data_IF_481472742457
#
_entry.id   IF_481472742457
#
_cell.length_a   1.000
_cell.length_b   1.000
_cell.length_c   1.000
_cell.angle_alpha   90.00
_cell.angle_beta   90.00
_cell.angle_gamma   90.00
#
_symmetry.space_group_name_H-M   'P 1'
#
loop_
_entity.id
_entity.type
_entity.pdbx_description
1 polymer ?
#
# COMPACT_ATOMS: atom_id res chain seq x y z
N UNK A 1 38.40 41.28 -20.87
CA UNK A 1 38.88 39.69 -21.55
C UNK A 1 37.34 39.39 -21.37
N UNK A 2 36.25 39.13 -22.50
CA UNK A 2 35.18 38.27 -22.77
C UNK A 2 35.04 36.83 -22.76
N UNK A 3 34.38 36.48 -21.91
CA UNK A 3 33.88 35.18 -21.32
C UNK A 3 32.78 34.46 -22.26
N UNK A 4 32.92 33.74 -23.21
CA UNK A 4 31.79 33.22 -23.61
C UNK A 4 31.34 31.88 -23.42
N UNK A 5 30.01 32.07 -22.66
CA UNK A 5 29.67 30.58 -22.51
C UNK A 5 28.73 29.37 -23.37
N UNK A 6 29.25 28.63 -23.34
CA UNK A 6 29.05 27.81 -24.64
C UNK A 6 27.49 27.07 -23.60
N UNK A 7 26.54 26.73 -24.27
CA UNK A 7 25.21 25.99 -23.26
C UNK A 7 25.60 24.40 -23.88
N UNK A 8 25.98 23.86 -22.64
CA UNK A 8 25.89 22.53 -22.50
C UNK A 8 24.00 22.15 -22.46
N UNK A 9 24.31 21.26 -23.66
CA UNK A 9 22.75 20.72 -24.11
C UNK A 9 22.72 19.21 -22.60
N UNK A 10 22.03 19.54 -21.78
CA UNK A 10 22.21 18.36 -21.03
C UNK A 10 20.57 17.19 -21.42
N UNK A 11 21.16 16.47 -22.31
CA UNK A 11 20.18 15.23 -23.05
C UNK A 11 19.64 14.42 -21.94
N UNK A 12 18.06 14.86 -21.22
CA UNK A 12 17.94 13.81 -20.52
C UNK A 12 17.18 12.60 -21.11
N UNK A 13 17.92 11.71 -20.69
CA UNK A 13 17.23 10.28 -21.47
C UNK A 13 16.18 9.92 -20.48
N UNK A 14 15.18 10.09 -20.58
CA UNK A 14 13.92 9.24 -19.92
C UNK A 14 14.53 8.03 -20.50
N UNK A 15 14.03 7.19 -19.36
CA UNK A 15 14.01 5.89 -19.19
C UNK A 15 12.72 5.50 -18.92
N UNK A 16 11.96 5.25 -20.42
CA UNK A 16 10.36 4.62 -19.84
C UNK A 16 10.48 3.29 -19.68
N UNK A 17 10.12 3.54 -18.45
CA UNK A 17 9.81 1.68 -17.74
C UNK A 17 8.92 0.86 -18.72
N UNK A 18 9.58 0.53 -19.42
CA UNK A 18 8.46 -0.42 -20.47
C UNK A 18 8.26 -2.40 -19.74
N UNK A 19 6.95 -2.59 -19.53
CA UNK A 19 7.34 -4.10 -19.00
C UNK A 19 8.34 -5.01 -19.69
N UNK A 20 9.62 -5.30 -19.53
CA UNK A 20 10.66 -5.50 -19.85
C UNK A 20 10.49 -7.07 -20.11
N UNK A 21 10.25 -7.27 -21.65
CA UNK A 21 10.51 -8.27 -22.20
C UNK A 21 11.68 -8.93 -22.07
N UNK A 22 12.06 -10.26 -21.65
CA UNK A 22 13.06 -10.77 -21.88
C UNK A 22 14.11 -10.78 -23.10
N UNK A 23 15.58 -10.53 -23.29
CA UNK A 23 16.30 -10.24 -24.30
C UNK A 23 16.44 -11.62 -24.63
N UNK A 24 16.83 -11.72 -26.01
CA UNK A 24 17.72 -13.10 -26.49
C UNK A 24 18.79 -13.60 -25.53
N UNK A 25 19.67 -12.47 -25.04
CA UNK A 25 21.21 -12.39 -24.13
C UNK A 25 20.82 -13.47 -23.32
N UNK A 26 19.66 -12.99 -22.71
CA UNK A 26 18.93 -13.49 -21.16
C UNK A 26 18.73 -14.68 -21.33
N UNK A 27 17.74 -14.81 -22.71
CA UNK A 27 17.59 -16.28 -23.02
C UNK A 27 18.81 -17.10 -23.01
N UNK A 28 20.01 -16.49 -23.68
CA UNK A 28 21.24 -17.22 -23.94
C UNK A 28 21.95 -17.29 -22.60
N UNK A 29 21.88 -16.92 -21.80
CA UNK A 29 22.70 -16.90 -20.02
C UNK A 29 22.17 -17.74 -19.51
N UNK A 30 20.69 -17.98 -19.55
CA UNK A 30 20.23 -19.11 -19.13
C UNK A 30 20.33 -19.03 -17.45
N UNK A 31 20.66 -18.21 -16.99
CA UNK A 31 20.53 -17.67 -15.33
C UNK A 31 19.53 -17.70 -15.30
N UNK A 32 18.23 -18.84 -15.12
CA UNK A 32 16.95 -19.29 -14.72
C UNK A 32 16.86 -19.32 -13.12
N UNK A 33 17.78 -19.41 -12.25
CA UNK A 33 17.71 -19.18 -10.99
C UNK A 33 17.33 -17.57 -10.42
N UNK A 34 18.65 -16.87 -11.04
CA UNK A 34 18.81 -15.51 -10.61
C UNK A 34 17.41 -14.70 -11.30
N UNK A 35 17.21 -14.94 -12.30
CA UNK A 35 15.79 -14.35 -13.12
C UNK A 35 14.52 -14.68 -12.31
N UNK A 36 14.11 -15.60 -11.67
CA UNK A 36 13.36 -16.15 -10.85
C UNK A 36 13.45 -15.24 -9.61
N UNK A 37 14.99 -15.28 -9.27
CA UNK A 37 15.21 -14.51 -7.84
C UNK A 37 14.52 -13.27 -7.55
N UNK A 38 14.89 -12.23 -8.88
CA UNK A 38 14.64 -11.37 -9.17
C UNK A 38 12.83 -11.01 -9.04
N UNK A 39 12.41 -11.46 -9.67
CA UNK A 39 10.42 -11.48 -10.32
C UNK A 39 10.15 -11.24 -8.87
N UNK A 40 10.78 -12.72 -7.94
CA UNK A 40 9.84 -13.10 -6.95
C UNK A 40 10.31 -11.86 -6.07
N UNK A 41 11.99 -11.62 -5.53
CA UNK A 41 11.89 -10.36 -4.43
C UNK A 41 10.80 -9.00 -5.13
N UNK A 42 11.00 -8.66 -6.13
CA UNK A 42 9.88 -7.92 -6.87
C UNK A 42 8.34 -7.62 -6.84
N UNK A 43 8.06 -9.01 -6.04
CA UNK A 43 6.72 -9.28 -5.96
C UNK A 43 6.12 -9.73 -7.39
N UNK A 44 6.52 -10.14 -8.37
CA UNK A 44 6.07 -10.24 -9.46
C UNK A 44 5.35 -11.28 -9.65
N UNK A 45 4.07 -11.07 -10.78
CA UNK A 45 3.41 -12.72 -10.96
C UNK A 45 4.35 -13.51 -11.85
N UNK A 46 3.91 -14.93 -11.75
CA UNK A 46 4.66 -15.87 -12.37
C UNK A 46 4.72 -15.49 -13.66
N UNK A 47 6.15 -15.35 -14.55
CA UNK A 47 6.47 -15.40 -15.70
C UNK A 47 7.13 -16.25 -16.88
N UNK A 48 7.01 -17.41 -15.85
CA UNK A 48 7.60 -18.68 -16.39
C UNK A 48 6.98 -19.04 -17.86
N UNK A 49 5.35 -19.29 -17.98
CA UNK A 49 5.05 -19.02 -19.26
C UNK A 49 5.56 -18.11 -20.46
N UNK A 50 5.09 -16.97 -20.04
CA UNK A 50 6.01 -15.93 -20.82
C UNK A 50 7.51 -16.12 -21.47
N UNK A 51 8.25 -16.07 -19.99
CA UNK A 51 9.53 -16.40 -20.68
C UNK A 51 9.78 -17.83 -21.46
N UNK A 52 8.78 -18.72 -21.34
CA UNK A 52 8.91 -20.17 -22.07
C UNK A 52 8.79 -19.86 -23.56
N UNK A 53 7.95 -19.23 -23.80
CA UNK A 53 7.22 -18.28 -25.51
C UNK A 53 8.09 -17.44 -26.19
N UNK A 54 8.79 -16.49 -25.31
CA UNK A 54 9.87 -15.42 -25.83
C UNK A 54 10.96 -16.01 -26.10
N UNK A 55 11.45 -17.03 -25.30
CA UNK A 55 12.76 -17.80 -25.47
C UNK A 55 12.66 -18.72 -26.55
N UNK A 56 11.41 -19.38 -26.56
CA UNK A 56 11.09 -20.62 -27.60
C UNK A 56 11.15 -19.60 -29.16
N UNK A 57 11.16 -18.33 -29.59
CA UNK A 57 11.54 -17.71 -30.50
C UNK A 57 13.11 -17.54 -30.81
N UNK A 58 14.08 -18.12 -30.03
CA UNK A 58 15.50 -17.94 -30.02
C UNK A 58 16.06 -19.29 -30.08
N UNK A 59 15.21 -20.19 -29.82
CA UNK A 59 14.90 -22.05 -29.96
C UNK A 59 15.68 -22.22 -28.68
N UNK A 60 15.81 -21.14 -27.29
CA UNK A 60 16.24 -21.40 -26.00
C UNK A 60 15.02 -22.55 -25.42
N UNK A 61 15.25 -23.22 -24.63
CA UNK A 61 14.44 -23.63 -23.67
C UNK A 61 14.73 -23.43 -22.32
N UNK A 62 13.39 -22.71 -21.49
CA UNK A 62 13.58 -22.51 -19.79
C UNK A 62 14.33 -23.64 -19.32
N UNK A 63 15.01 -23.53 -18.15
CA UNK A 63 14.48 -24.14 -16.58
C UNK A 63 14.01 -23.53 -15.93
N UNK A 64 12.11 -24.34 -16.40
CA UNK A 64 10.89 -24.02 -14.92
C UNK A 64 11.68 -24.31 -13.70
N UNK A 65 12.23 -25.14 -13.58
CA UNK A 65 12.76 -25.53 -12.06
C UNK A 65 13.34 -24.50 -11.65
N UNK A 66 14.29 -24.29 -11.80
CA UNK A 66 15.53 -23.56 -11.84
C UNK A 66 14.53 -21.90 -11.13
N UNK A 67 13.98 -21.51 -12.06
CA UNK A 67 12.92 -20.40 -12.41
C UNK A 67 12.54 -20.19 -11.37
N UNK A 68 11.01 -21.38 -11.33
CA UNK A 68 10.63 -21.75 -9.92
C UNK A 68 11.07 -21.25 -8.80
N UNK A 69 12.33 -21.93 -8.32
CA UNK A 69 13.08 -22.31 -7.61
C UNK A 69 13.45 -20.51 -6.71
N UNK A 70 14.22 -20.08 -8.08
CA UNK A 70 14.55 -18.81 -7.92
C UNK A 70 13.42 -18.05 -6.89
N UNK A 71 11.93 -17.89 -7.66
CA UNK A 71 10.70 -17.61 -7.37
C UNK A 71 10.56 -17.30 -6.22
N UNK A 72 10.31 -18.29 -5.93
CA UNK A 72 9.66 -19.00 -4.64
C UNK A 72 11.04 -18.48 -3.52
N UNK A 73 12.16 -18.75 -3.87
CA UNK A 73 13.18 -17.94 -2.83
C UNK A 73 13.78 -16.29 -2.62
N UNK A 74 12.91 -16.01 -3.75
CA UNK A 74 12.87 -14.58 -4.08
C UNK A 74 11.69 -13.95 -3.35
N UNK A 75 10.36 -14.55 -3.28
CA UNK A 75 9.26 -14.31 -2.79
C UNK A 75 9.26 -14.23 -1.26
N UNK A 76 10.29 -14.76 -0.65
CA UNK A 76 10.61 -15.13 0.69
C UNK A 76 11.05 -13.51 1.37
N UNK A 77 11.55 -12.82 0.39
CA UNK A 77 12.38 -11.39 1.11
C UNK A 77 11.19 -10.12 0.57
N UNK A 78 10.28 -10.70 -0.56
CA UNK A 78 9.08 -9.90 -0.63
C UNK A 78 7.89 -10.27 0.21
N UNK A 79 7.41 -11.23 0.73
CA UNK A 79 6.31 -11.41 1.04
C UNK A 79 6.85 -11.42 2.98
N UNK A 80 6.75 -10.15 3.46
CA UNK A 80 7.36 -9.83 4.53
C UNK A 80 6.35 -9.00 5.32
N UNK A 81 5.94 -8.19 6.64
CA UNK A 81 5.19 -7.83 7.60
C UNK A 81 5.59 -6.15 6.82
N UNK A 82 6.90 -6.04 7.10
CA UNK A 82 7.83 -5.04 6.74
C UNK A 82 7.42 -4.70 5.20
N UNK A 83 7.59 -5.32 4.11
CA UNK A 83 7.43 -5.23 3.29
C UNK A 83 5.60 -4.66 2.91
N UNK A 84 4.88 -6.05 2.89
CA UNK A 84 3.46 -5.50 3.43
C UNK A 84 2.38 -3.55 3.65
N UNK A 85 3.62 -3.49 5.14
CA UNK A 85 3.64 -2.33 5.56
C UNK A 85 3.87 -0.88 3.99
N UNK A 86 4.95 -1.06 3.66
CA UNK A 86 5.53 -0.46 2.83
C UNK A 86 4.85 -0.48 1.52
N UNK A 87 4.71 -1.59 0.89
CA UNK A 87 3.20 -1.86 -0.90
C UNK A 87 1.80 -1.18 0.25
N UNK A 88 1.26 -1.49 0.89
CA UNK A 88 0.51 -0.59 1.64
C UNK A 88 -0.09 0.86 1.59
N UNK A 89 0.81 1.33 2.44
CA UNK A 89 1.31 2.63 2.74
C UNK A 89 1.25 3.42 1.02
N UNK A 90 2.17 2.57 0.05
CA UNK A 90 2.07 3.23 -1.30
C UNK A 90 0.89 3.07 -2.12
N UNK A 91 -0.17 2.62 -1.63
CA UNK A 91 -1.73 2.91 -2.39
C UNK A 91 -1.52 1.42 -3.00
N UNK A 92 -0.59 0.83 -3.10
CA UNK A 92 0.03 -0.21 -4.28
C UNK A 92 -1.07 -1.39 -4.28
N UNK A 93 -1.53 -2.16 -5.47
CA UNK A 93 -2.30 -3.52 -5.18
C UNK A 93 -1.10 -4.55 -4.94
N UNK A 94 -1.95 -5.66 -4.60
CA UNK A 94 -1.28 -6.59 -4.41
C UNK A 94 -1.82 -7.87 -4.84
N UNK A 95 -0.74 -8.71 -6.06
CA UNK A 95 -1.25 -9.59 -7.37
C UNK A 95 -1.00 -10.63 -6.50
N UNK A 96 -1.22 -11.02 -5.27
CA UNK A 96 -1.68 -12.03 -4.39
C UNK A 96 -0.31 -13.33 -4.22
N UNK A 97 0.50 -12.85 -4.75
CA UNK A 97 1.74 -13.51 -5.16
C UNK A 97 2.65 -14.37 -3.86
N UNK A 98 1.92 -13.87 -2.18
CA UNK A 98 2.60 -14.37 -1.43
C UNK A 98 2.02 -16.48 -1.81
N UNK A 99 3.24 -17.26 -0.83
CA UNK A 99 2.73 -18.35 -0.99
C UNK A 99 2.33 -18.50 0.53
N UNK A 100 1.30 -19.56 0.69
CA UNK A 100 0.07 -19.53 2.23
C UNK A 100 1.00 -19.51 3.53
N UNK A 101 1.91 -19.89 3.15
CA UNK A 101 3.08 -19.55 4.79
C UNK A 101 3.45 -18.21 4.50
N UNK A 102 3.36 -17.51 3.48
CA UNK A 102 3.95 -16.14 4.11
C UNK A 102 3.14 -15.20 4.39
N UNK A 103 1.71 -15.59 3.66
CA UNK A 103 0.92 -14.68 2.86
C UNK A 103 0.18 -14.26 4.16
N UNK A 104 0.13 -15.03 5.30
CA UNK A 104 -0.53 -13.83 6.67
C UNK A 104 0.27 -12.80 6.61
N UNK A 105 1.47 -12.69 7.19
CA UNK A 105 2.55 -11.70 7.71
C UNK A 105 2.34 -10.66 6.82
N UNK A 106 2.96 -10.90 5.20
CA UNK A 106 2.63 -9.64 4.37
C UNK A 106 1.01 -8.79 4.74
N UNK A 107 0.22 -10.00 4.46
CA UNK A 107 -1.36 -9.37 4.45
C UNK A 107 -1.63 -8.59 5.83
N UNK A 108 -1.17 -9.10 7.43
CA UNK A 108 -0.77 -8.19 8.18
C UNK A 108 -0.56 -7.05 8.09
N UNK A 109 0.69 -6.82 7.28
CA UNK A 109 1.31 -5.17 7.08
C UNK A 109 0.77 -4.68 6.02
N UNK A 110 -0.16 -5.12 4.96
CA UNK A 110 -1.15 -4.52 3.83
C UNK A 110 -1.99 -4.04 3.94
N UNK A 111 -2.71 -4.90 4.25
CA UNK A 111 -3.92 -4.58 4.52
C UNK A 111 -4.41 -3.37 5.25
N UNK A 112 -4.07 -3.18 6.68
CA UNK A 112 -4.66 -1.62 7.58
C UNK A 112 -4.04 -0.94 6.57
N UNK A 113 -2.89 -1.09 6.48
CA UNK A 113 -2.18 0.26 5.82
C UNK A 113 -2.59 0.60 4.29
N UNK A 114 -3.54 -0.63 3.60
CA UNK A 114 -3.84 -0.31 2.11
C UNK A 114 -5.02 0.59 2.15
N UNK A 115 -5.82 -0.16 3.78
CA UNK A 115 -7.19 0.32 3.82
C UNK A 115 -6.94 2.15 3.86
N UNK A 116 -5.80 2.43 4.47
CA UNK A 116 -5.89 3.98 4.85
C UNK A 116 -5.71 4.74 4.22
N UNK A 117 -4.51 4.08 3.01
CA UNK A 117 -4.16 4.93 1.94
C UNK A 117 -5.07 5.01 0.80
N UNK A 118 -5.52 4.04 0.61
CA UNK A 118 -6.73 4.13 0.06
C UNK A 118 -7.74 5.22 -0.38
N UNK A 119 -8.37 5.17 1.58
CA UNK A 119 -9.30 6.16 1.71
C UNK A 119 -8.64 7.50 1.69
N UNK A 120 -7.60 8.02 1.39
CA UNK A 120 -7.20 9.30 2.03
C UNK A 120 -6.56 9.69 0.56
N UNK A 121 -6.38 8.68 -0.36
CA UNK A 121 -6.40 9.22 -1.83
C UNK A 121 -8.14 9.29 -2.17
N UNK A 122 -8.88 8.61 -1.74
CA UNK A 122 -10.41 8.99 -1.96
C UNK A 122 -10.90 10.12 -1.56
N UNK A 123 -10.95 10.58 -0.02
CA UNK A 123 -11.01 11.90 0.39
C UNK A 123 -10.25 13.40 -0.65
N UNK A 124 -8.82 12.94 -1.18
CA UNK A 124 -8.38 13.60 -1.78
C UNK A 124 -8.86 13.95 -2.89
N UNK A 125 -9.10 12.98 -3.61
CA UNK A 125 -9.80 12.83 -5.24
C UNK A 125 -11.23 13.49 -4.85
N UNK A 126 -12.27 13.29 -4.00
CA UNK A 126 -13.34 13.87 -3.65
C UNK A 126 -13.08 15.70 -3.68
N UNK A 127 -12.27 15.92 -2.81
CA UNK A 127 -12.26 17.48 -2.40
C UNK A 127 -11.62 17.87 -3.19
N UNK A 128 -10.61 17.46 -4.36
CA UNK A 128 -10.63 18.06 -5.47
C UNK A 128 -11.66 18.17 -6.45
N UNK A 129 -12.25 17.42 -6.68
CA UNK A 129 -12.99 17.42 -8.08
C UNK A 129 -14.33 18.53 -7.09
N UNK A 130 -14.81 18.89 -6.20
CA UNK A 130 -15.74 19.83 -5.18
C UNK A 130 -14.65 20.74 -5.85
N UNK A 131 -13.85 21.17 -5.48
CA UNK A 131 -12.65 22.44 -6.05
C UNK A 131 -13.27 22.72 -6.83
N UNK A 132 -12.83 21.59 -8.18
CA UNK A 132 -12.75 22.34 -9.45
C UNK A 132 -14.67 22.44 -10.13
N UNK A 133 -15.61 21.75 -9.40
CA UNK A 133 -16.86 22.22 -9.76
C UNK A 133 -17.06 23.87 -8.95
N UNK A 134 -16.52 24.01 -7.72
CA UNK A 134 -16.52 25.08 -7.43
C UNK A 134 -16.22 26.36 -8.73
N UNK A 135 -14.93 25.98 -8.89
CA UNK A 135 -14.02 26.83 -10.30
C UNK A 135 -15.15 27.14 -11.14
N UNK A 136 -15.65 25.89 -11.90
CA UNK A 136 -16.61 26.30 -12.56
C UNK A 136 -17.89 26.85 -12.72
N UNK A 137 -18.32 26.87 -11.73
CA UNK A 137 -19.56 27.47 -10.85
C UNK A 137 -19.22 29.05 -10.86
N UNK A 138 -17.92 29.61 -11.02
CA UNK A 138 -17.47 31.33 -11.30
C UNK A 138 -17.77 31.59 -12.30
N UNK A 139 -17.60 30.85 -13.50
CA UNK A 139 -17.69 31.27 -14.90
C UNK A 139 -19.39 32.00 -15.16
N UNK A 140 -18.98 33.15 -15.64
CA UNK A 140 -20.21 33.91 -15.87
C UNK A 140 -21.13 33.05 -17.22
N UNK A 141 -20.69 32.54 -17.61
CA UNK A 141 -21.38 31.94 -18.90
C UNK A 141 -21.97 30.95 -18.91
N UNK A 142 -21.90 30.12 -17.67
CA UNK A 142 -22.79 29.08 -17.62
C UNK A 142 -24.21 29.34 -17.42
N UNK A 143 -25.13 28.31 -18.27
CA UNK A 143 -26.48 28.35 -18.03
C UNK A 143 -27.37 28.30 -16.22
N UNK A 144 -28.34 28.75 -16.03
CA UNK A 144 -29.13 28.41 -14.94
C UNK A 144 -29.23 26.71 -14.41
N UNK A 145 -29.64 25.68 -15.56
CA UNK A 145 -29.40 24.40 -15.93
C UNK A 145 -28.24 23.84 -15.24
N UNK A 146 -27.09 24.44 -16.07
CA UNK A 146 -25.29 23.42 -15.46
C UNK A 146 -25.15 24.19 -14.31
N UNK A 147 -25.92 25.17 -13.88
CA UNK A 147 -25.24 25.81 -12.23
C UNK A 147 -26.16 25.07 -11.63
N UNK A 148 -27.36 24.92 -11.48
CA UNK A 148 -28.22 23.90 -10.84
C UNK A 148 -27.47 22.62 -10.65
N UNK A 149 -26.99 22.03 -11.79
CA UNK A 149 -26.85 20.45 -12.00
C UNK A 149 -25.60 20.10 -11.06
N UNK A 150 -24.45 21.42 -11.51
CA UNK A 150 -22.92 21.52 -10.70
C UNK A 150 -23.80 21.59 -9.18
N UNK A 151 -23.86 22.71 -8.58
CA UNK A 151 -24.82 22.38 -7.13
C UNK A 151 -25.36 20.96 -6.57
N UNK A 152 -26.00 19.99 -7.11
CA UNK A 152 -26.40 19.21 -6.65
C UNK A 152 -25.55 18.06 -6.94
N UNK A 153 -24.73 17.96 -7.92
CA UNK A 153 -23.23 17.16 -7.93
C UNK A 153 -22.22 18.08 -7.05
N UNK A 154 -21.97 19.23 -6.28
CA UNK A 154 -20.95 19.61 -5.12
C UNK A 154 -21.75 18.78 -4.34
N UNK A 155 -23.14 18.74 -3.47
CA UNK A 155 -23.78 18.01 -2.51
C UNK A 155 -23.67 17.02 -2.51
N UNK A 156 -23.98 16.12 -3.80
CA UNK A 156 -23.76 14.86 -3.45
C UNK A 156 -22.20 14.04 -3.31
N UNK A 157 -21.06 14.93 -3.74
CA UNK A 157 -19.72 14.56 -3.19
C UNK A 157 -19.57 15.29 -2.12
N UNK A 158 -19.89 16.13 -1.75
CA UNK A 158 -19.75 16.74 -0.34
C UNK A 158 -20.23 15.68 0.73
N UNK A 159 -21.64 14.96 0.77
CA UNK A 159 -22.28 14.01 1.55
C UNK A 159 -20.98 12.84 1.44
N UNK A 160 -20.71 12.69 0.14
CA UNK A 160 -19.41 11.06 -0.37
C UNK A 160 -17.89 11.56 0.60
N UNK A 161 -17.59 12.55 1.00
CA UNK A 161 -16.50 13.06 1.22
C UNK A 161 -16.78 12.86 3.08
N UNK A 162 -17.90 13.29 3.09
CA UNK A 162 -17.78 13.38 4.79
C UNK A 162 -17.85 11.41 5.10
N UNK A 163 -18.48 10.06 4.39
CA UNK A 163 -18.49 9.51 4.80
C UNK A 163 -17.24 8.75 4.43
N UNK A 164 -16.31 8.99 3.68
CA UNK A 164 -14.97 9.07 3.13
C UNK A 164 -13.81 9.33 4.38
N UNK A 165 -14.36 10.54 4.84
CA UNK A 165 -13.56 10.82 6.00
C UNK A 165 -13.50 10.04 7.59
N UNK A 166 -15.04 9.83 7.72
CA UNK A 166 -15.82 8.87 8.71
C UNK A 166 -15.02 7.79 9.01
N UNK A 167 -15.08 6.90 7.14
CA UNK A 167 -14.82 5.70 7.37
C UNK A 167 -12.75 5.43 6.93
N UNK A 168 -12.54 6.85 7.24
CA UNK A 168 -10.54 7.13 7.14
C UNK A 168 -10.77 7.24 8.47
N UNK A 169 -10.94 7.87 9.67
CA UNK A 169 -11.11 8.01 10.79
C UNK A 169 -10.93 6.82 11.46
N UNK A 170 -12.22 6.13 11.30
CA UNK A 170 -12.38 4.26 11.78
C UNK A 170 -10.88 3.67 11.27
N UNK A 171 -10.18 3.55 9.95
CA UNK A 171 -9.53 2.93 9.58
C UNK A 171 -8.13 3.20 10.49
N UNK A 172 -8.05 4.60 10.40
CA UNK A 172 -6.58 5.17 11.25
C UNK A 172 -6.59 4.87 12.71
N UNK A 173 -7.65 4.73 13.46
CA UNK A 173 -8.23 4.00 14.55
C UNK A 173 -7.43 2.46 15.04
N UNK A 174 -7.86 1.79 13.83
CA UNK A 174 -7.95 0.46 13.82
C UNK A 174 -6.69 -0.22 13.82
N UNK A 175 -5.45 0.75 12.26
CA UNK A 175 -4.08 1.07 11.93
C UNK A 175 -3.58 1.10 13.34
N UNK A 176 -3.47 2.06 14.17
CA UNK A 176 -3.34 2.23 15.29
C UNK A 176 -3.12 1.02 16.53
N UNK A 177 -4.18 0.60 16.52
CA UNK A 177 -4.96 -0.73 17.38
C UNK A 177 -3.69 -2.10 17.09
N UNK A 178 -3.36 -2.17 15.40
CA UNK A 178 -2.87 -3.15 14.85
C UNK A 178 -1.27 -2.88 15.72
N UNK A 179 -1.21 -1.27 14.92
CA UNK A 179 0.94 -1.39 15.55
C UNK A 179 0.48 -1.61 16.86
N UNK A 180 0.15 -0.86 17.86
CA UNK A 180 0.30 -1.40 19.62
C UNK A 180 0.43 -3.39 19.77
N UNK A 181 -0.89 -3.53 19.14
CA UNK A 181 -0.70 -5.25 19.21
C UNK A 181 0.55 -5.64 18.70
N UNK A 182 0.67 -5.47 17.90
CA UNK A 182 2.18 -5.80 16.94
C UNK A 182 3.18 -5.61 17.91
N UNK A 183 3.59 -3.98 18.47
CA UNK A 183 4.77 -3.76 19.47
C UNK A 183 4.18 -4.77 20.62
N UNK A 184 3.49 -4.95 21.19
CA UNK A 184 2.95 -5.41 22.16
C UNK A 184 3.15 -7.22 22.37
N UNK A 185 2.92 -7.77 21.08
CA UNK A 185 3.60 -8.99 20.72
C UNK A 185 4.93 -9.17 20.43
N UNK A 186 5.52 -8.76 19.93
CA UNK A 186 7.02 -8.17 20.24
C UNK A 186 7.75 -8.18 21.17
N UNK A 187 6.94 -7.57 21.95
CA UNK A 187 7.55 -6.84 23.72
C UNK A 187 7.73 -8.36 24.48
N UNK A 188 6.37 -8.84 24.31
CA UNK A 188 6.29 -10.43 24.77
C UNK A 188 7.22 -11.38 24.60
N UNK A 189 7.15 -11.64 23.04
CA UNK A 189 8.26 -12.62 22.51
C UNK A 189 9.68 -12.32 23.12
N UNK A 190 10.26 -10.83 23.20
CA UNK A 190 11.24 -10.19 24.08
C UNK A 190 11.49 -11.03 25.32
N UNK A 191 10.04 -10.69 26.36
CA UNK A 191 10.50 -10.96 27.87
C UNK A 191 10.60 -12.29 28.15
N UNK A 192 10.38 -13.23 27.21
CA UNK A 192 10.07 -14.84 27.59
C UNK A 192 11.93 -15.29 27.08
N UNK A 193 12.97 -14.49 27.11
CA UNK A 193 14.20 -14.97 26.71
C UNK A 193 14.71 -15.13 27.99
N UNK A 194 15.41 -16.30 28.04
CA UNK A 194 16.19 -16.55 29.20
C UNK A 194 17.57 -15.35 29.75
N UNK A 195 18.14 -15.13 29.00
CA UNK A 195 18.95 -14.59 29.38
C UNK A 195 19.03 -13.08 29.43
N UNK A 196 17.63 -12.68 29.51
CA UNK A 196 16.73 -11.08 29.45
C UNK A 196 17.30 -10.51 30.92
N UNK A 197 18.10 -9.54 31.03
CA UNK A 197 18.78 -8.75 32.07
C UNK A 197 17.34 -8.27 32.74
N UNK A 198 17.57 -7.71 34.32
CA UNK A 198 16.51 -7.18 35.06
C UNK A 198 15.97 -6.12 34.81
N UNK A 199 17.38 -5.26 34.37
CA UNK A 199 16.73 -3.87 34.09
C UNK A 199 16.15 -3.14 32.45
N UNK A 200 15.98 -4.49 31.40
CA UNK A 200 15.35 -4.56 30.16
C UNK A 200 14.21 -5.09 30.53
N UNK A 201 13.48 -6.17 31.45
CA UNK A 201 12.77 -6.50 31.72
C UNK A 201 11.92 -5.57 32.56
N UNK A 202 12.33 -4.80 33.63
CA UNK A 202 11.94 -3.55 33.87
C UNK A 202 11.27 -2.73 32.58
N UNK A 203 12.12 -2.34 32.15
CA UNK A 203 11.56 -1.60 30.80
C UNK A 203 10.43 -1.89 30.08
N UNK A 204 10.54 -3.19 29.31
CA UNK A 204 10.06 -4.12 28.43
C UNK A 204 8.65 -4.14 29.10
N UNK A 205 8.24 -4.35 30.50
CA UNK A 205 6.77 -4.00 31.14
C UNK A 205 6.13 -2.55 31.04
N UNK A 206 7.71 -1.56 31.58
CA UNK A 206 6.67 -0.49 31.22
C UNK A 206 6.16 0.29 30.26
N UNK A 207 7.27 -0.28 29.04
CA UNK A 207 6.96 -0.43 27.53
C UNK A 207 5.36 -0.77 27.31
N UNK A 208 5.19 -2.28 27.76
CA UNK A 208 3.79 -2.90 27.43
C UNK A 208 2.86 -1.96 28.19
N UNK A 209 3.31 -1.63 30.02
CA UNK A 209 1.85 -0.88 30.33
C UNK A 209 1.25 0.29 29.29
N UNK A 210 2.04 1.20 28.82
CA UNK A 210 2.05 1.98 28.18
C UNK A 210 1.31 1.84 27.21
N UNK A 211 1.62 0.97 26.29
CA UNK A 211 0.60 0.40 25.08
C UNK A 211 -0.06 -0.01 25.69
N UNK A 212 -0.43 -0.69 26.59
CA UNK A 212 -2.08 -1.14 27.06
C UNK A 212 -2.96 -0.03 27.26
N UNK A 213 -2.26 0.96 27.80
CA UNK A 213 -3.16 2.43 27.82
C UNK A 213 -3.40 2.83 26.94
N UNK A 214 -2.57 2.87 25.92
CA UNK A 214 -3.04 3.25 24.73
C UNK A 214 -3.97 2.62 23.93
N UNK A 215 -3.74 1.40 23.71
CA UNK A 215 -4.45 0.52 23.09
C UNK A 215 -6.59 0.60 23.57
N UNK A 216 -6.48 0.59 25.09
CA UNK A 216 -7.61 1.33 25.74
C UNK A 216 -8.32 2.57 25.18
N UNK A 217 -7.14 3.53 24.88
CA UNK A 217 -7.98 4.96 24.63
C UNK A 217 -8.00 4.52 23.16
N UNK A 218 -7.52 3.90 22.23
CA UNK A 218 -8.06 3.63 20.92
C UNK A 218 -8.79 2.55 20.57
N UNK A 219 -9.77 1.72 21.70
CA UNK A 219 -10.96 1.03 21.56
C UNK A 219 -12.13 1.65 22.01
N UNK A 220 -11.73 2.23 22.98
CA UNK A 220 -12.48 3.81 23.29
C UNK A 220 -13.49 4.19 22.57
N UNK A 221 -12.17 5.07 21.44
CA UNK A 221 -12.31 5.72 20.84
C UNK A 221 -13.55 5.27 19.44
N UNK A 222 -13.16 3.65 18.82
CA UNK A 222 -13.77 2.78 17.82
C UNK A 222 -15.12 2.72 18.09
N UNK A 223 -15.58 2.31 19.66
CA UNK A 223 -16.80 2.27 20.13
C UNK A 223 -17.45 3.31 20.26
N UNK A 224 -17.07 4.31 20.37
CA UNK A 224 -17.74 5.90 20.28
C UNK A 224 -18.29 5.78 18.96
N UNK A 225 -17.22 5.61 17.70
CA UNK A 225 -17.68 5.92 16.44
C UNK A 225 -18.51 4.73 16.00
N UNK A 226 -18.09 3.59 15.99
CA UNK A 226 -19.60 2.68 15.91
C UNK A 226 -21.11 3.02 16.69
N UNK A 227 -21.01 3.57 17.42
CA UNK A 227 -22.20 3.72 17.80
C UNK A 227 -22.80 5.01 17.67
N UNK A 228 -21.93 5.85 17.29
CA UNK A 228 -22.74 6.99 16.64
C UNK A 228 -23.08 6.73 14.98
N UNK A 229 -22.64 5.55 14.38
CA UNK A 229 -22.76 5.23 13.56
C UNK A 229 -24.54 4.48 13.19
N UNK A 230 -24.31 3.67 14.32
CA UNK A 230 -25.49 3.21 14.69
C UNK A 230 -26.82 3.97 15.21
N UNK A 231 -26.63 5.13 15.83
CA UNK A 231 -27.85 6.02 15.91
C UNK A 231 -27.77 7.00 14.66
N UNK A 232 -26.71 7.11 13.92
CA UNK A 232 -27.21 7.83 12.26
C UNK A 232 -28.09 6.67 11.89
N UNK A 233 -27.86 5.89 11.46
CA UNK A 233 -28.55 4.99 10.68
C UNK A 233 -29.68 4.43 11.10
N UNK A 234 -30.20 4.71 12.78
CA UNK A 234 -31.51 4.43 12.89
C UNK A 234 -32.22 5.97 13.01
N UNK A 235 -31.86 7.08 13.34
CA UNK A 235 -32.46 8.47 12.39
C UNK A 235 -32.32 8.50 10.80
N UNK A 236 -31.24 8.12 10.20
CA UNK A 236 -32.14 7.93 9.05
C UNK A 236 -33.57 7.24 8.21
N UNK A 237 -33.61 5.99 9.46
CA UNK A 237 -34.70 5.43 9.23
C UNK A 237 -36.41 5.86 9.52
N UNK A 238 -36.20 7.00 10.16
CA UNK A 238 -37.50 7.94 10.51
C UNK A 238 -37.93 9.37 9.92
#
# INVERSE_FOLDING_TARGET
MKSKALPMCIILAATISGCAAISEEECRLGDWYQIGLKDGSAGQQNKAADYSKDCSEYSVKVDLSLYNKGRNDGLRTYCTYENGVMVGQANQSYNKVCPAELSTEFLAGYTPNYRVARLESQVQSLQSSIDDDKIRLLNPDLSAEDKANLHADINRKQEELKRADSELTKAKYQLKLHEIQRQRQMISKEMVKPDLSVERKAKLKSQDESLAKEQGFYEGLLKVTNTAETIKSLTDLF
#
